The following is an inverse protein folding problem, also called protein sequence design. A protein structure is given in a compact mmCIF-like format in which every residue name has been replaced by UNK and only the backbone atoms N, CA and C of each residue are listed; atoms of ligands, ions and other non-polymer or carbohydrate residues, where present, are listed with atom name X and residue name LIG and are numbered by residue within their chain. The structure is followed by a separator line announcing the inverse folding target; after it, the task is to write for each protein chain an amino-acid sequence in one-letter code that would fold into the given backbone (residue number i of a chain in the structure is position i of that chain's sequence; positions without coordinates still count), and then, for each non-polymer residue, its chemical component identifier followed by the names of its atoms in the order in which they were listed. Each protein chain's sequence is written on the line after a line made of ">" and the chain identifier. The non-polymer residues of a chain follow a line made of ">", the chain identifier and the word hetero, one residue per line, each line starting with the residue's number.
data_IF_816083696585
#
_entry.id   IF_816083696585
#
_cell.length_a   1.000
_cell.length_b   1.000
_cell.length_c   1.000
_cell.angle_alpha   90.00
_cell.angle_beta   90.00
_cell.angle_gamma   90.00
#
_symmetry.space_group_name_H-M   'P 1'
#
loop_
_entity.id
_entity.type
_entity.pdbx_description
1 polymer ?
#
# COMPACT_ATOMS: atom_id res chain seq x y z
N UNK A 1 12.59 0.02 -12.82
CA UNK A 1 11.19 0.46 -14.15
C UNK A 1 11.07 -0.47 -14.24
N UNK A 2 9.79 -1.01 -13.61
CA UNK A 2 9.18 -2.62 -13.46
C UNK A 2 8.03 -2.67 -14.64
N UNK A 3 8.39 -1.85 -15.74
CA UNK A 3 7.43 -2.23 -16.77
C UNK A 3 7.53 -3.56 -17.46
N UNK A 4 6.48 -4.61 -17.64
CA UNK A 4 5.90 -5.51 -18.84
C UNK A 4 5.35 -6.49 -18.81
N UNK A 5 5.31 -7.17 -18.11
CA UNK A 5 4.36 -8.47 -17.80
C UNK A 5 3.04 -8.35 -17.88
N UNK A 6 2.12 -7.23 -17.30
CA UNK A 6 0.96 -7.19 -17.66
C UNK A 6 0.02 -6.04 -17.85
N UNK A 7 0.90 -5.41 -18.48
CA UNK A 7 -0.31 -4.48 -19.21
C UNK A 7 -0.89 -3.14 -18.60
N UNK A 8 -0.70 -3.18 -17.40
CA UNK A 8 -0.79 -2.02 -16.14
C UNK A 8 0.19 -0.77 -16.44
N UNK A 9 -0.21 0.37 -16.25
CA UNK A 9 -0.10 1.38 -16.05
C UNK A 9 0.81 1.59 -14.83
N UNK A 10 1.66 1.71 -13.99
CA UNK A 10 2.23 1.98 -12.88
C UNK A 10 3.25 2.99 -12.16
N UNK A 11 2.54 3.59 -11.21
CA UNK A 11 3.06 4.83 -10.63
C UNK A 11 3.84 3.90 -8.88
N UNK A 12 4.58 4.81 -8.94
CA UNK A 12 5.18 4.38 -7.06
C UNK A 12 5.93 5.47 -6.80
N UNK A 13 5.92 5.45 -5.47
CA UNK A 13 5.87 6.91 -4.30
C UNK A 13 6.20 6.10 -2.80
N UNK A 14 7.63 6.59 -2.71
CA UNK A 14 8.04 5.96 -1.34
C UNK A 14 7.97 7.85 -0.60
N UNK A 15 7.63 7.47 0.86
CA UNK A 15 7.27 8.35 1.66
C UNK A 15 8.72 8.86 2.22
N UNK A 16 9.57 9.80 1.94
CA UNK A 16 10.82 10.35 2.18
C UNK A 16 10.55 11.63 3.18
N UNK A 17 11.21 11.98 3.89
CA UNK A 17 11.26 13.18 5.28
C UNK A 17 10.75 14.28 4.28
N UNK A 18 9.36 14.51 4.33
CA UNK A 18 9.26 16.15 3.66
C UNK A 18 8.02 16.59 3.89
N UNK A 19 7.35 18.03 4.22
CA UNK A 19 7.14 18.38 4.52
C UNK A 19 5.26 17.81 4.31
N UNK A 20 4.45 17.61 5.58
CA UNK A 20 3.23 17.02 5.53
C UNK A 20 2.13 17.60 4.33
N UNK A 21 2.22 19.10 4.10
CA UNK A 21 1.09 19.67 2.85
C UNK A 21 1.40 18.82 1.44
N UNK A 22 2.72 18.79 1.17
CA UNK A 22 3.05 18.38 0.03
C UNK A 22 2.81 16.72 -0.02
N UNK A 23 3.16 16.15 0.97
CA UNK A 23 2.55 14.75 0.53
C UNK A 23 1.30 14.49 0.45
N UNK A 24 0.19 15.25 1.39
CA UNK A 24 -1.49 15.03 0.89
C UNK A 24 -1.63 15.42 -0.48
N UNK A 25 -0.88 16.49 -1.10
CA UNK A 25 -0.99 17.09 -3.14
C UNK A 25 -0.53 16.18 -3.84
N UNK A 26 1.04 15.18 -3.59
CA UNK A 26 1.14 13.79 -4.07
C UNK A 26 0.45 12.71 -4.41
N UNK A 27 -0.13 12.51 -3.02
CA UNK A 27 -1.19 11.33 -2.52
C UNK A 27 -2.75 11.43 -3.62
N UNK A 28 -2.97 12.65 -3.47
CA UNK A 28 -4.43 13.44 -3.80
C UNK A 28 -4.13 13.08 -5.41
N UNK A 29 -3.29 13.58 -5.99
CA UNK A 29 -3.12 13.33 -7.61
C UNK A 29 -2.88 12.49 -8.29
N UNK A 30 -2.31 11.39 -7.06
CA UNK A 30 -1.71 9.33 -7.38
C UNK A 30 -3.28 8.82 -7.29
N UNK A 31 -4.10 9.24 -6.58
CA UNK A 31 -5.24 8.57 -6.27
C UNK A 31 -6.26 9.24 -7.41
N UNK A 32 -6.14 10.53 -8.19
CA UNK A 32 -7.06 10.64 -8.94
C UNK A 32 -6.93 10.14 -10.70
N UNK A 33 -5.24 9.61 -10.64
CA UNK A 33 -4.92 9.05 -11.66
C UNK A 33 -4.94 7.37 -11.78
N UNK A 34 -5.21 6.97 -9.95
CA UNK A 34 -5.36 5.48 -10.01
C UNK A 34 -6.62 4.91 -10.20
N UNK A 35 -6.72 3.81 -10.36
CA UNK A 35 -8.22 2.80 -10.58
C UNK A 35 -7.88 2.53 -9.84
N UNK A 36 -6.75 1.26 -8.85
CA UNK A 36 -6.46 0.63 -7.64
C UNK A 36 -4.86 1.06 -6.91
N UNK A 37 -4.35 0.66 -5.76
CA UNK A 37 -3.45 1.23 -5.18
C UNK A 37 -2.84 -0.22 -4.09
N UNK A 38 -1.90 -0.59 -4.36
CA UNK A 38 -1.19 -1.18 -2.97
C UNK A 38 -0.66 -0.36 -2.33
N UNK A 39 -0.83 -0.46 -1.23
CA UNK A 39 -0.02 0.40 -0.07
C UNK A 39 0.91 -0.90 0.69
N UNK A 40 2.50 -0.65 0.63
CA UNK A 40 3.31 -1.22 1.45
C UNK A 40 3.60 -0.75 2.65
N UNK A 41 3.62 -1.88 3.10
CA UNK A 41 3.79 -0.96 4.29
C UNK A 41 5.05 -1.93 5.09
N UNK A 42 6.44 -1.63 5.28
CA UNK A 42 7.46 -2.38 5.66
C UNK A 42 7.97 -1.71 7.25
N UNK A 43 8.13 -2.09 8.04
CA UNK A 43 8.82 -1.93 9.32
C UNK A 43 10.36 -1.21 9.27
N UNK A 44 10.55 -0.11 9.49
CA UNK A 44 11.23 1.21 9.26
C UNK A 44 12.31 0.36 10.86
N UNK A 45 13.78 0.71 10.66
CA UNK A 45 14.49 0.29 11.88
C UNK A 45 14.24 1.54 12.38
N UNK A 46 14.45 1.23 13.79
CA UNK A 46 14.66 2.03 15.35
C UNK A 46 14.62 3.32 15.25
N UNK A 47 13.25 3.94 15.64
CA UNK A 47 13.39 5.54 16.63
C UNK A 47 14.37 5.06 17.81
N UNK A 48 15.42 6.05 18.13
CA UNK A 48 15.87 6.23 19.37
C UNK A 48 16.02 5.58 20.17
N UNK A 49 14.95 5.39 20.22
CA UNK A 49 14.02 4.85 21.76
C UNK A 49 13.47 3.20 21.84
N UNK A 50 13.37 2.53 20.47
CA UNK A 50 13.30 0.87 20.42
C UNK A 50 11.86 0.87 20.27
N UNK A 51 10.68 1.50 19.99
CA UNK A 51 9.65 1.60 19.70
C UNK A 51 9.65 1.37 18.20
N UNK A 52 8.67 0.57 17.94
CA UNK A 52 8.40 0.21 16.27
C UNK A 52 6.93 0.50 16.86
N UNK A 53 6.77 2.22 16.13
CA UNK A 53 5.51 2.59 16.19
C UNK A 53 5.59 2.83 14.35
N UNK A 54 4.94 1.90 13.43
CA UNK A 54 4.04 2.25 12.32
C UNK A 54 3.52 3.95 12.77
N UNK A 55 4.42 4.92 12.33
CA UNK A 55 4.21 6.40 11.80
C UNK A 55 2.67 6.42 11.34
N UNK A 56 1.81 7.32 12.44
CA UNK A 56 0.35 7.89 11.98
C UNK A 56 0.52 8.09 10.52
N UNK A 57 1.45 8.31 9.68
CA UNK A 57 1.49 8.31 8.22
C UNK A 57 0.49 7.38 7.40
N UNK A 58 1.16 6.34 7.80
CA UNK A 58 0.69 4.95 7.09
C UNK A 58 -0.69 4.89 7.01
N UNK A 59 -1.49 5.11 8.36
CA UNK A 59 -2.80 5.34 8.24
C UNK A 59 -3.61 5.98 7.90
N UNK A 60 -2.94 7.40 7.83
CA UNK A 60 -4.03 8.57 7.31
C UNK A 60 -4.06 8.33 5.58
N UNK A 61 -2.69 7.52 5.16
CA UNK A 61 -2.63 6.94 3.63
C UNK A 61 -3.62 6.04 3.13
N UNK A 62 -3.76 5.09 4.04
CA UNK A 62 -4.37 4.03 3.68
C UNK A 62 -5.78 4.16 3.50
N UNK A 63 -6.70 4.95 4.57
CA UNK A 63 -7.83 5.22 4.84
C UNK A 63 -7.77 6.23 3.97
N UNK A 64 -6.90 7.43 2.91
CA UNK A 64 -7.12 8.23 2.24
C UNK A 64 -7.35 6.79 0.93
N UNK A 65 -6.55 6.57 0.30
CA UNK A 65 -6.49 5.73 -0.73
C UNK A 65 -8.49 4.94 -0.64
N UNK A 66 -8.34 4.44 0.28
CA UNK A 66 -9.77 3.44 0.86
C UNK A 66 -10.91 4.55 0.35
N UNK A 67 -10.91 5.74 1.07
CA UNK A 67 -11.97 6.62 0.74
C UNK A 67 -12.25 6.91 -0.86
N UNK A 68 -11.35 6.86 -1.51
CA UNK A 68 -11.40 7.77 -2.56
C UNK A 68 -11.46 5.94 -3.81
N UNK A 69 -11.01 4.92 -3.47
CA UNK A 69 -10.98 3.99 -4.77
C UNK A 69 -12.04 2.58 -4.17
N UNK A 70 -12.34 2.46 -2.69
CA UNK A 70 -12.91 1.59 -2.13
C UNK A 70 -11.78 0.67 -1.67
N UNK A 71 -12.13 -0.54 -0.68
CA UNK A 71 -11.49 -1.25 0.07
C UNK A 71 -10.93 -2.79 -1.12
N UNK A 72 -11.96 -2.86 -2.43
CA UNK A 72 -11.60 -4.18 -2.93
C UNK A 72 -10.48 -3.61 -3.46
N UNK A 73 -10.05 -2.02 -4.12
CA UNK A 73 -8.80 -1.77 -4.79
C UNK A 73 -8.18 -1.07 -4.07
N UNK A 74 -8.00 -0.48 -3.00
CA UNK A 74 -6.73 -0.38 -2.22
C UNK A 74 -6.46 -1.09 -0.65
N UNK A 75 -5.11 -2.10 -1.41
CA UNK A 75 -4.88 -3.14 -0.55
C UNK A 75 -3.51 -2.83 0.37
N UNK A 76 -3.74 -3.40 1.43
CA UNK A 76 -2.28 -3.43 2.10
C UNK A 76 -1.64 -4.40 2.09
N UNK A 77 -0.25 -3.95 1.86
CA UNK A 77 0.56 -5.20 1.81
C UNK A 77 1.11 -4.96 2.95
N UNK A 78 1.39 -5.86 4.12
CA UNK A 78 2.05 -5.61 5.46
C UNK A 78 3.12 -6.70 5.58
N UNK A 79 4.28 -5.95 5.94
CA UNK A 79 5.42 -7.14 6.52
C UNK A 79 5.05 -7.43 7.98
N UNK A 80 5.27 -8.68 7.93
CA UNK A 80 5.20 -9.22 9.40
C UNK A 80 6.02 -8.89 10.54
N UNK A 81 5.60 -8.60 11.66
CA UNK A 81 6.51 -7.43 12.59
C UNK A 81 6.27 -6.09 12.31
N UNK A 82 5.53 -5.54 11.84
CA UNK A 82 5.43 -4.27 11.67
C UNK A 82 3.97 -4.16 12.47
N UNK A 83 3.99 -3.39 13.33
CA UNK A 83 2.58 -2.95 13.98
C UNK A 83 1.56 -2.42 13.29
N UNK A 84 0.41 -3.71 13.00
CA UNK A 84 -0.75 -2.85 12.61
C UNK A 84 -1.76 -2.07 13.10
N UNK A 85 -1.87 -1.18 12.52
CA UNK A 85 -3.12 -0.65 13.50
C UNK A 85 -4.12 -1.05 14.27
N UNK A 86 -4.72 -1.28 15.09
CA UNK A 86 -5.75 -1.50 15.64
C UNK A 86 -7.06 -1.60 15.23
N UNK A 87 -7.24 -0.71 14.01
CA UNK A 87 -8.69 -0.89 13.02
C UNK A 87 -8.50 -1.96 11.93
N UNK A 88 -7.38 -2.45 11.34
CA UNK A 88 -7.52 -3.37 10.77
C UNK A 88 -7.78 -4.35 10.02
N UNK A 89 -8.76 -4.80 11.58
CA UNK A 89 -9.46 -6.03 11.48
C UNK A 89 -10.57 -6.38 10.14
N UNK A 90 -11.03 -5.29 10.07
CA UNK A 90 -11.91 -5.24 9.03
C UNK A 90 -11.74 -4.92 7.11
N UNK A 91 -10.33 -4.54 7.24
CA UNK A 91 -9.64 -4.24 6.10
C UNK A 91 -8.61 -5.56 5.12
N UNK A 92 -8.82 -5.56 4.00
CA UNK A 92 -7.91 -6.50 3.45
C UNK A 92 -6.41 -6.27 3.14
N UNK A 93 -6.08 -7.01 3.90
CA UNK A 93 -4.53 -7.05 3.68
C UNK A 93 -4.10 -8.47 3.27
N UNK A 94 -2.82 -8.37 2.40
CA UNK A 94 -1.69 -9.26 1.99
C UNK A 94 -0.77 -9.67 3.28
N UNK A 95 -0.39 -10.16 3.97
CA UNK A 95 0.47 -10.29 4.89
C UNK A 95 2.16 -10.96 4.15
N UNK A 96 3.15 -10.42 4.35
CA UNK A 96 4.90 -11.02 3.72
C UNK A 96 5.99 -11.14 5.26
N UNK A 97 6.19 -11.96 4.90
CA UNK A 97 7.53 -12.17 5.40
C UNK A 97 9.14 -10.88 5.37
N UNK A 98 9.14 -10.86 6.58
CA UNK A 98 10.50 -9.20 6.57
C UNK A 98 11.03 -9.51 5.40
N UNK A 99 11.32 -8.51 4.38
CA UNK A 99 12.37 -8.47 3.77
C UNK A 99 12.07 -9.60 2.58
N UNK A 100 10.85 -9.79 2.03
CA UNK A 100 9.97 -11.16 1.32
C UNK A 100 8.93 -10.32 0.69
N UNK A 101 8.98 -9.43 0.32
CA UNK A 101 7.51 -9.01 -0.43
C UNK A 101 7.27 -9.36 -1.51
N UNK A 102 8.27 -10.27 -2.13
CA UNK A 102 7.81 -11.01 -3.51
C UNK A 102 7.01 -12.37 -2.63
N UNK A 103 6.92 -12.97 -2.06
CA UNK A 103 5.42 -14.08 -1.85
C UNK A 103 4.04 -13.55 -1.98
N UNK A 104 3.94 -12.18 -1.87
CA UNK A 104 2.67 -11.29 -2.08
C UNK A 104 2.10 -11.66 -3.82
N UNK A 105 3.07 -11.96 -4.88
CA UNK A 105 3.02 -11.73 -6.00
C UNK A 105 1.82 -12.64 -6.47
N UNK A 106 1.68 -13.58 -6.11
CA UNK A 106 0.39 -14.22 -6.60
C UNK A 106 -0.77 -13.85 -6.02
N UNK A 107 -0.92 -13.18 -4.85
CA UNK A 107 -2.40 -12.61 -4.34
C UNK A 107 -2.40 -11.46 -4.85
N UNK A 108 -1.56 -10.17 -4.88
CA UNK A 108 -1.41 -9.18 -6.03
C UNK A 108 -1.85 -9.60 -7.18
N UNK A 109 -1.80 -10.44 -8.19
CA UNK A 109 -2.49 -10.83 -9.35
C UNK A 109 -3.90 -11.54 -9.06
N UNK A 110 -3.88 -12.10 -8.08
CA UNK A 110 -5.71 -12.25 -7.97
C UNK A 110 -6.16 -11.46 -7.57
N UNK A 111 -5.47 -10.27 -6.78
CA UNK A 111 -6.79 -9.78 -6.74
C UNK A 111 -7.09 -8.73 -7.70
N UNK A 112 -6.24 -8.04 -8.56
CA UNK A 112 -5.53 -7.49 -9.73
C UNK A 112 -6.83 -7.98 -10.93
N UNK A 113 -7.13 -9.26 -11.33
CA UNK A 113 -7.64 -10.17 -12.18
C UNK A 113 -9.16 -9.93 -11.81
N UNK A 114 -9.09 -10.57 -10.24
CA UNK A 114 -10.71 -9.92 -9.33
C UNK A 114 -11.35 -8.49 -10.07
N UNK A 115 -10.62 -7.59 -9.60
CA UNK A 115 -11.43 -5.97 -10.16
C UNK A 115 -11.25 -5.70 -11.87
N UNK A 116 -9.96 -6.48 -11.84
CA UNK A 116 -10.03 -5.75 -13.86
C UNK A 116 -10.09 -7.07 -14.33
N UNK A 117 -11.37 -8.30 -14.40
CA UNK A 117 -11.51 -9.04 -15.29
C UNK A 117 -11.56 -9.16 -17.15
N UNK A 118 -10.16 -9.11 -17.26
CA UNK A 118 -10.05 -9.34 -19.08
C UNK A 118 -11.37 -9.87 -19.31
N UNK A 119 -12.01 -9.59 -20.44
CA UNK A 119 -13.05 -9.78 -20.84
C UNK A 119 -12.58 -10.68 -22.18
N UNK A 120 -12.56 -12.29 -22.08
CA UNK A 120 -12.54 -13.16 -23.01
C UNK A 120 -13.05 -12.59 -24.26
#
# INVERSE_FOLDING_TARGET
>A
MLHFKHQYEVEAYEVGSRSGHTIRDILTSMIKKSSFAFLVMTGEDETADGRLHARQNVVHEAGLFQGALGFDRAIVMLEDGTEAFTNIDGIQQIRFPKGNIRDTFGDALAVLKREFPTNK
#
